data_IF_680442869942
#
_entry.id   IF_680442869942
#
_cell.length_a   1.000
_cell.length_b   1.000
_cell.length_c   1.000
_cell.angle_alpha   90.00
_cell.angle_beta   90.00
_cell.angle_gamma   90.00
#
_symmetry.space_group_name_H-M   'P 1'
#
loop_
_entity.id
_entity.type
_entity.pdbx_description
1 polymer ?
#
# COMPACT_ATOMS: atom_id res chain seq x y z
N UNK A 1 11.39 -2.02 7.63
CA UNK A 1 9.68 -2.15 7.18
C UNK A 1 9.81 -3.48 6.59
N UNK A 2 8.77 -4.56 6.83
CA UNK A 2 8.55 -5.73 5.95
C UNK A 2 7.58 -5.53 5.64
N UNK A 3 8.03 -5.56 4.32
CA UNK A 3 6.31 -5.23 3.61
C UNK A 3 5.78 -6.78 3.53
N UNK A 4 5.04 -6.75 4.06
CA UNK A 4 3.73 -7.79 4.23
C UNK A 4 3.07 -7.67 2.83
N UNK A 5 3.51 -8.57 1.87
CA UNK A 5 2.70 -8.48 0.39
C UNK A 5 1.50 -9.26 -0.02
N UNK A 6 0.69 -8.69 -0.35
CA UNK A 6 -0.84 -9.50 -0.45
C UNK A 6 -0.16 -10.91 -1.54
N UNK A 7 -0.77 -12.09 -0.29
CA UNK A 7 -0.39 -13.12 -1.61
C UNK A 7 -1.08 -13.44 -2.81
N UNK A 8 0.43 -12.68 -4.36
CA UNK A 8 -0.60 -13.47 -5.62
C UNK A 8 -0.93 -12.27 -6.44
N UNK A 9 -0.02 -10.51 -5.78
CA UNK A 9 0.00 -9.30 -6.87
C UNK A 9 1.25 -9.78 -7.63
N UNK A 10 1.15 -10.08 -8.82
CA UNK A 10 2.45 -9.81 -9.34
C UNK A 10 2.73 -8.19 -9.88
N UNK A 11 3.47 -7.50 -9.40
CA UNK A 11 3.99 -5.92 -9.37
C UNK A 11 5.12 -6.08 -10.00
N UNK A 12 5.40 -6.06 -11.27
CA UNK A 12 6.91 -5.64 -11.79
C UNK A 12 8.00 -5.32 -11.26
N UNK A 13 9.07 -5.82 -10.60
CA UNK A 13 10.40 -5.64 -10.28
C UNK A 13 10.65 -4.64 -11.58
N UNK A 14 10.81 -3.06 -10.77
CA UNK A 14 12.03 -2.33 -12.08
C UNK A 14 13.11 -2.61 -11.63
N UNK A 15 13.97 -3.42 -12.00
CA UNK A 15 15.22 -3.73 -12.16
C UNK A 15 16.14 -2.10 -12.25
N UNK A 16 16.71 -1.70 -11.18
CA UNK A 16 17.67 -0.21 -10.74
C UNK A 16 19.55 -1.04 -11.39
N UNK A 17 19.91 -0.71 -12.42
CA UNK A 17 21.41 -1.35 -12.37
C UNK A 17 21.56 0.11 -11.77
N UNK A 18 22.90 -0.35 -11.25
CA UNK A 18 23.97 0.07 -10.48
C UNK A 18 25.33 -0.71 -10.47
N UNK A 19 26.79 -0.60 -10.67
CA UNK A 19 27.13 0.49 -10.59
C UNK A 19 27.87 0.71 -9.90
N UNK A 20 28.74 -0.31 -9.68
CA UNK A 20 29.96 -0.79 -8.40
C UNK A 20 31.14 0.26 -8.93
N UNK A 21 31.41 1.36 -7.69
CA UNK A 21 32.63 2.15 -8.03
C UNK A 21 33.41 1.73 -6.77
N UNK A 22 34.42 0.98 -6.53
CA UNK A 22 35.07 0.64 -5.04
C UNK A 22 36.39 0.91 -5.44
N UNK A 23 36.96 2.30 -4.86
CA UNK A 23 38.20 2.43 -4.89
C UNK A 23 38.89 2.16 -3.13
N UNK A 24 40.26 1.58 -3.73
CA UNK A 24 41.09 1.28 -2.46
C UNK A 24 41.93 0.95 -2.74
N UNK A 25 43.85 1.35 -2.04
CA UNK A 25 44.54 0.80 -2.84
C UNK A 25 45.81 0.54 -2.50
N UNK A 26 46.89 -0.12 -3.34
CA UNK A 26 48.26 -0.12 -3.13
C UNK A 26 49.00 -0.52 -4.41
N UNK A 27 50.65 -0.30 -3.97
CA UNK A 27 51.95 -1.00 -4.65
C UNK A 27 52.24 -0.31 -5.95
N UNK A 28 53.64 -0.26 -6.02
CA UNK A 28 54.32 0.79 -6.98
C UNK A 28 54.48 -1.12 -7.75
N UNK A 29 54.84 -1.00 -8.90
CA UNK A 29 56.18 0.06 -9.97
C UNK A 29 56.64 -0.52 -11.18
N UNK A 30 56.66 0.16 -12.37
CA UNK A 30 57.75 0.39 -13.58
C UNK A 30 57.08 -0.33 -14.67
N UNK A 31 57.17 0.85 -15.77
CA UNK A 31 57.63 0.58 -16.90
C UNK A 31 57.38 -0.22 -18.00
N UNK A 32 56.70 -0.62 -19.13
CA UNK A 32 57.22 0.28 -20.11
C UNK A 32 56.43 -0.13 -21.48
N UNK A 33 56.52 0.83 -22.46
CA UNK A 33 56.80 0.49 -23.99
C UNK A 33 55.63 -0.48 -24.50
N UNK A 34 54.88 -0.80 -25.66
CA UNK A 34 54.87 0.31 -27.20
C UNK A 34 53.91 -0.31 -27.98
N UNK A 35 53.00 0.00 -28.98
CA UNK A 35 52.57 -0.90 -30.00
C UNK A 35 51.05 -0.95 -29.77
N UNK A 36 50.57 -0.15 -30.81
CA UNK A 36 49.53 -0.44 -31.83
C UNK A 36 49.72 -0.74 -33.43
N UNK A 37 49.37 -1.13 -34.17
CA UNK A 37 48.14 -1.74 -34.72
C UNK A 37 47.58 -2.74 -35.57
N UNK A 38 46.19 -3.12 -35.78
CA UNK A 38 45.80 -3.75 -37.04
C UNK A 38 45.47 -5.56 -36.89
N UNK A 39 43.89 -5.54 -37.12
CA UNK A 39 43.12 -5.26 -38.25
C UNK A 39 43.22 -6.33 -38.74
N UNK A 40 42.81 -7.68 -38.93
CA UNK A 40 41.58 -8.15 -40.21
C UNK A 40 40.59 -9.32 -40.14
N UNK A 41 39.91 -9.28 -40.70
CA UNK A 41 38.52 -10.01 -41.08
C UNK A 41 38.70 -11.47 -40.91
N UNK A 42 37.40 -12.48 -41.45
CA UNK A 42 37.37 -13.54 -41.50
C UNK A 42 36.02 -14.58 -41.40
N UNK A 43 35.27 -14.32 -42.45
CA UNK A 43 34.38 -14.86 -42.57
C UNK A 43 33.88 -16.17 -42.24
N UNK A 44 33.46 -17.54 -41.87
CA UNK A 44 32.86 -18.57 -41.74
C UNK A 44 31.60 -19.26 -41.11
N UNK A 45 30.18 -19.20 -41.90
CA UNK A 45 29.33 -19.81 -41.39
C UNK A 45 29.68 -21.58 -42.06
N UNK A 46 29.12 -22.80 -41.86
CA UNK A 46 27.79 -22.96 -41.46
C UNK A 46 27.96 -24.14 -40.42
N UNK A 47 27.57 -25.17 -39.74
CA UNK A 47 25.53 -25.99 -40.62
C UNK A 47 25.14 -26.23 -38.76
N UNK A 48 23.64 -26.53 -39.04
CA UNK A 48 22.71 -27.11 -38.65
C UNK A 48 22.72 -27.64 -37.16
N UNK A 49 21.94 -27.78 -36.86
CA UNK A 49 21.05 -28.49 -35.60
C UNK A 49 21.00 -28.13 -34.42
N UNK A 50 19.73 -28.33 -34.08
CA UNK A 50 18.13 -28.97 -33.62
C UNK A 50 17.29 -28.34 -32.13
N UNK A 51 16.12 -28.76 -32.22
CA UNK A 51 15.13 -28.98 -31.26
C UNK A 51 15.18 -27.70 -30.21
N UNK A 52 14.16 -28.14 -29.81
CA UNK A 52 12.94 -27.39 -28.50
C UNK A 52 12.20 -26.24 -28.58
N UNK A 53 10.82 -26.04 -29.20
CA UNK A 53 9.52 -26.09 -28.91
C UNK A 53 9.44 -24.94 -27.63
N UNK A 54 8.07 -24.23 -27.85
CA UNK A 54 7.95 -23.49 -26.66
C UNK A 54 6.89 -22.29 -27.47
N UNK A 55 6.20 -22.76 -28.04
CA UNK A 55 5.09 -21.26 -28.41
C UNK A 55 3.73 -21.59 -27.37
N UNK A 56 3.31 -20.56 -26.75
CA UNK A 56 2.27 -20.70 -26.07
C UNK A 56 1.53 -19.35 -26.81
N UNK A 57 0.75 -19.53 -28.27
CA UNK A 57 -0.22 -18.90 -28.25
C UNK A 57 -1.21 -17.92 -27.52
N UNK A 58 -1.24 -16.72 -27.30
CA UNK A 58 -2.46 -16.32 -26.74
C UNK A 58 -3.64 -16.43 -27.83
N UNK A 59 -4.91 -17.30 -27.77
CA UNK A 59 -5.68 -17.89 -28.62
C UNK A 59 -6.86 -17.14 -27.82
N UNK A 60 -6.86 -16.04 -29.33
CA UNK A 60 -8.18 -15.07 -28.95
C UNK A 60 -9.59 -16.29 -29.44
N UNK A 61 -10.28 -16.19 -28.37
CA UNK A 61 -11.80 -16.56 -28.59
C UNK A 61 -12.41 -15.69 -28.66
N UNK A 62 -12.99 -15.45 -30.06
CA UNK A 62 -14.47 -14.88 -30.43
C UNK A 62 -16.09 -15.42 -29.61
N UNK A 63 -16.83 -14.38 -29.63
CA UNK A 63 -18.31 -14.33 -29.16
C UNK A 63 -18.46 -15.12 -28.78
N UNK A 64 -19.34 -15.08 -28.00
CA UNK A 64 -20.29 -15.64 -27.19
C UNK A 64 -21.36 -14.31 -26.48
N UNK A 65 -22.78 -14.46 -27.79
CA UNK A 65 -23.50 -12.90 -26.86
C UNK A 65 -24.41 -13.82 -26.04
N UNK A 66 -23.97 -13.24 -24.66
CA UNK A 66 -24.72 -13.45 -23.62
C UNK A 66 -25.93 -12.63 -23.63
N UNK A 67 -27.22 -12.66 -23.77
CA UNK A 67 -28.38 -11.67 -23.44
C UNK A 67 -28.32 -11.06 -22.09
N UNK A 68 -28.66 -10.42 -22.09
CA UNK A 68 -28.82 -8.80 -20.76
C UNK A 68 -29.66 -9.25 -19.61
N UNK A 69 -28.62 -10.40 -18.86
CA UNK A 69 -29.29 -10.53 -17.66
C UNK A 69 -28.82 -9.21 -16.51
N UNK A 70 -28.99 -8.80 -15.54
CA UNK A 70 -28.84 -7.66 -14.26
C UNK A 70 -27.48 -8.43 -14.31
N UNK A 71 -26.94 -7.86 -13.94
CA UNK A 71 -24.89 -8.21 -13.68
C UNK A 71 -24.87 -8.99 -12.30
N UNK A 72 -24.70 -10.45 -12.46
CA UNK A 72 -24.54 -11.32 -11.27
C UNK A 72 -24.49 -10.32 -9.45
N UNK A 73 -25.23 -10.07 -8.70
CA UNK A 73 -24.97 -9.58 -7.35
C UNK A 73 -23.58 -10.11 -6.99
N UNK A 74 -22.46 -8.89 -6.93
CA UNK A 74 -21.61 -8.90 -6.57
C UNK A 74 -21.54 -9.35 -5.25
N UNK A 75 -20.86 -10.38 -4.78
CA UNK A 75 -20.80 -10.40 -3.37
C UNK A 75 -20.68 -10.03 -2.74
N UNK A 76 -21.32 -9.52 -1.27
CA UNK A 76 -21.46 -9.41 -0.26
C UNK A 76 -19.93 -8.62 0.37
N UNK A 77 -19.05 -8.03 0.22
CA UNK A 77 -17.88 -7.56 0.83
C UNK A 77 -17.85 -6.28 1.81
N UNK A 78 -17.41 -6.27 2.47
CA UNK A 78 -16.64 -5.31 3.67
C UNK A 78 -15.54 -4.36 3.18
N UNK A 79 -15.34 -3.98 2.73
CA UNK A 79 -13.86 -2.63 3.04
C UNK A 79 -14.10 -1.83 3.99
N UNK A 80 -13.52 -1.52 5.44
CA UNK A 80 -13.64 -1.10 6.24
C UNK A 80 -12.00 -0.19 6.53
N UNK A 81 -12.06 1.60 6.62
CA UNK A 81 -11.61 2.40 6.57
C UNK A 81 -11.20 2.40 8.23
N UNK A 82 -10.16 2.05 8.45
CA UNK A 82 -9.08 2.33 9.62
C UNK A 82 -8.39 3.63 9.79
N UNK A 83 -8.94 5.30 9.52
CA UNK A 83 -7.58 6.04 9.79
C UNK A 83 -7.67 7.13 10.99
N UNK A 84 -6.25 7.53 11.20
CA UNK A 84 -6.11 8.30 12.91
C UNK A 84 -5.66 9.81 11.76
N UNK A 85 -6.52 10.67 12.54
CA UNK A 85 -5.33 12.20 12.59
C UNK A 85 -4.39 12.03 12.48
N UNK A 86 -3.40 11.69 12.99
CA UNK A 86 -2.23 11.79 12.72
C UNK A 86 -1.17 10.59 12.91
N UNK A 87 0.00 10.73 12.29
CA UNK A 87 1.17 9.63 12.41
C UNK A 87 1.04 9.16 13.60
N UNK A 88 1.39 8.28 14.43
CA UNK A 88 1.25 7.47 15.53
C UNK A 88 0.07 7.20 16.46
N UNK A 89 -0.90 7.47 15.73
CA UNK A 89 -2.76 7.70 16.39
C UNK A 89 -2.81 5.79 16.79
N UNK A 90 -1.87 5.10 16.06
CA UNK A 90 -2.65 3.61 16.96
C UNK A 90 -3.31 2.85 15.72
N UNK A 91 -3.08 3.23 14.59
CA UNK A 91 -4.09 2.82 13.14
C UNK A 91 -3.51 1.61 13.01
N UNK A 92 -2.36 0.77 12.60
CA UNK A 92 -1.98 0.00 12.47
C UNK A 92 -1.41 -1.43 13.46
N UNK A 93 -1.76 -0.76 14.78
CA UNK A 93 -1.72 -1.53 15.35
C UNK A 93 -2.99 -2.03 15.61
N UNK A 94 -4.11 -1.49 15.97
CA UNK A 94 -5.37 -1.34 15.62
C UNK A 94 -5.96 -2.32 14.42
N UNK A 95 -5.51 -1.98 13.22
CA UNK A 95 -5.98 -2.90 12.05
C UNK A 95 -5.47 -4.22 12.19
N UNK A 96 -4.17 -4.42 12.53
CA UNK A 96 -3.87 -5.76 12.63
C UNK A 96 -4.56 -6.48 14.16
N UNK A 97 -4.90 -5.68 14.95
CA UNK A 97 -5.22 -6.59 16.07
C UNK A 97 -6.64 -7.25 15.76
N UNK A 98 -7.48 -5.78 14.95
CA UNK A 98 -8.79 -6.25 14.18
C UNK A 98 -8.71 -7.89 12.84
N UNK A 99 -7.59 -7.44 12.42
CA UNK A 99 -7.05 -8.51 11.31
C UNK A 99 -7.15 -10.33 12.00
N UNK A 100 -6.79 -10.32 13.41
CA UNK A 100 -6.40 -11.17 14.31
C UNK A 100 -8.13 -11.76 14.56
N UNK A 101 -8.76 -10.90 14.71
CA UNK A 101 -10.03 -11.21 15.48
C UNK A 101 -11.19 -11.74 14.26
N UNK A 102 -10.83 -11.00 12.98
CA UNK A 102 -11.92 -11.09 11.83
C UNK A 102 -11.33 -11.93 10.69
N UNK A 103 -12.32 -13.23 10.65
CA UNK A 103 -12.18 -14.15 9.53
C UNK A 103 -11.82 -13.74 7.87
N UNK A 104 -11.56 -14.03 7.53
CA UNK A 104 -11.34 -14.39 6.26
C UNK A 104 -10.45 -12.13 5.71
N UNK A 105 -9.81 -11.46 6.76
CA UNK A 105 -9.44 -9.98 7.01
C UNK A 105 -7.92 -10.31 6.59
N UNK A 106 -8.25 -9.20 5.21
CA UNK A 106 -6.70 -8.56 4.96
C UNK A 106 -6.44 -7.21 5.66
N UNK A 107 -5.19 -6.77 5.26
CA UNK A 107 -4.75 -5.09 5.53
C UNK A 107 -3.97 -4.93 4.75
N UNK A 108 -4.49 -3.53 4.17
CA UNK A 108 -3.25 -2.88 3.50
C UNK A 108 -3.31 -1.31 3.67
N UNK A 109 -1.94 -1.38 4.10
CA UNK A 109 -1.36 0.10 4.80
C UNK A 109 -0.38 1.04 4.00
N UNK A 110 -1.26 2.07 3.90
CA UNK A 110 -0.79 3.23 3.49
C UNK A 110 0.47 3.44 3.00
N UNK A 111 0.92 3.49 4.18
CA UNK A 111 2.29 3.85 4.52
C UNK A 111 3.10 2.85 3.20
N UNK A 112 2.59 2.00 2.71
CA UNK A 112 3.42 0.77 1.93
C UNK A 112 3.51 1.72 0.70
N UNK A 113 3.13 2.71 0.02
CA UNK A 113 3.03 3.02 -1.22
C UNK A 113 3.42 4.85 -1.14
N UNK A 114 4.23 5.12 -0.18
CA UNK A 114 5.23 6.03 -0.80
C UNK A 114 6.07 6.03 -1.72
N UNK A 115 6.18 7.31 -2.36
CA UNK A 115 7.27 7.32 -3.16
C UNK A 115 8.66 7.14 -2.78
N UNK A 116 10.02 7.24 -3.27
CA UNK A 116 11.09 7.29 -2.91
C UNK A 116 11.47 8.82 -2.93
N UNK A 117 12.14 8.41 -1.95
CA UNK A 117 12.69 10.42 -1.34
C UNK A 117 12.85 11.41 -2.00
N UNK A 118 13.62 10.81 -3.26
CA UNK A 118 14.05 11.15 -4.80
C UNK A 118 12.80 11.80 -5.16
N UNK A 119 11.97 11.90 -5.36
CA UNK A 119 10.86 12.08 -5.86
C UNK A 119 9.64 12.86 -4.98
N UNK A 120 10.30 13.31 -3.51
CA UNK A 120 9.59 13.95 -2.39
C UNK A 120 10.27 15.57 -2.92
N UNK A 121 8.94 16.16 -2.74
CA UNK A 121 9.16 17.74 -2.95
C UNK A 121 9.53 18.60 -1.48
N UNK A 122 10.57 19.17 -1.90
CA UNK A 122 10.95 20.34 -0.41
C UNK A 122 9.95 21.74 -0.95
N UNK A 123 9.39 21.96 0.50
CA UNK A 123 9.06 23.28 0.84
C UNK A 123 10.35 24.59 0.81
N UNK A 124 9.65 25.89 0.65
CA UNK A 124 10.61 27.18 0.75
C UNK A 124 11.14 27.09 1.90
N UNK A 125 10.86 26.35 3.26
CA UNK A 125 11.00 25.94 4.73
C UNK A 125 12.26 24.95 4.82
N UNK A 126 12.56 24.21 3.63
CA UNK A 126 13.48 22.82 3.34
C UNK A 126 13.02 21.87 4.04
N UNK A 127 11.15 21.89 4.22
CA UNK A 127 11.02 20.68 4.67
C UNK A 127 10.05 19.42 3.38
N UNK A 128 10.19 18.57 3.60
CA UNK A 128 9.89 17.39 2.69
C UNK A 128 8.19 16.98 3.12
N UNK A 129 7.66 16.88 1.70
CA UNK A 129 6.33 16.98 1.72
C UNK A 129 6.02 15.87 1.92
N UNK A 130 5.71 15.08 3.06
CA UNK A 130 5.44 13.39 3.13
C UNK A 130 4.18 13.69 3.32
N UNK A 131 3.42 14.65 4.10
CA UNK A 131 2.00 14.77 4.44
C UNK A 131 0.64 15.34 3.25
N UNK A 132 1.42 14.63 2.46
CA UNK A 132 0.24 14.99 0.95
C UNK A 132 0.13 13.89 -0.03
N UNK A 133 -0.36 14.20 -0.78
CA UNK A 133 -1.20 13.13 -1.77
C UNK A 133 0.44 12.74 -2.60
N UNK A 134 0.25 13.70 -3.09
CA UNK A 134 1.21 13.85 -4.36
C UNK A 134 2.91 12.86 -3.70
N UNK A 135 3.17 12.42 -2.38
CA UNK A 135 4.04 11.70 -1.89
C UNK A 135 3.65 10.47 -2.46
N UNK A 136 2.87 9.76 -2.41
CA UNK A 136 2.09 9.02 -2.49
C UNK A 136 2.00 7.81 -3.94
N UNK A 137 1.92 6.71 -3.75
CA UNK A 137 1.93 5.87 -5.42
C UNK A 137 0.07 5.42 -5.12
N UNK A 138 -0.74 6.40 -5.44
CA UNK A 138 -2.00 5.99 -5.16
C UNK A 138 -2.42 5.39 -6.50
N UNK A 139 -2.20 5.23 -7.63
CA UNK A 139 -2.56 4.45 -8.88
C UNK A 139 -1.85 2.83 -8.21
N UNK A 140 -0.46 3.11 -7.69
CA UNK A 140 -0.43 1.38 -7.47
C UNK A 140 -1.53 0.86 -6.00
N UNK A 141 -1.59 1.94 -5.10
CA UNK A 141 -2.53 1.78 -3.59
C UNK A 141 -3.89 1.13 -4.79
N UNK A 142 -4.52 1.44 -5.40
CA UNK A 142 -5.69 1.57 -6.31
C UNK A 142 -5.65 0.04 -7.01
N UNK A 143 -4.39 -0.37 -7.06
CA UNK A 143 -3.84 -1.37 -8.13
C UNK A 143 -4.03 -2.29 -6.80
N UNK A 144 -3.75 -2.29 -6.11
CA UNK A 144 -3.76 -3.51 -5.12
C UNK A 144 -5.28 -3.61 -4.53
N UNK A 145 -6.08 -2.39 -4.25
CA UNK A 145 -7.46 -2.75 -3.51
C UNK A 145 -8.17 -3.32 -4.61
N UNK A 146 -8.02 -3.11 -6.05
CA UNK A 146 -8.66 -3.61 -7.33
C UNK A 146 -8.32 -5.32 -7.27
N UNK A 147 -7.15 -5.35 -7.31
CA UNK A 147 -6.70 -6.85 -7.77
C UNK A 147 -7.63 -7.70 -5.78
N UNK A 148 -7.27 -7.14 -4.75
CA UNK A 148 -7.94 -7.77 -3.70
C UNK A 148 -9.52 -8.12 -3.97
N UNK A 149 -10.56 -6.94 -4.71
CA UNK A 149 -11.34 -6.91 -4.88
C UNK A 149 -11.36 -8.22 -6.19
N UNK A 150 -10.86 -8.16 -7.12
CA UNK A 150 -11.60 -9.48 -7.96
C UNK A 150 -11.11 -11.01 -7.28
N UNK A 151 -9.97 -10.92 -6.43
CA UNK A 151 -9.83 -12.10 -5.63
C UNK A 151 -9.69 -12.36 -4.05
N UNK A 152 -10.80 -11.57 -3.44
CA UNK A 152 -10.79 -11.76 -2.15
C UNK A 152 -10.80 -12.77 -1.16
N UNK A 153 -10.05 -14.08 -1.72
CA UNK A 153 -10.54 -15.56 -1.48
C UNK A 153 -9.41 -16.14 -1.05
N UNK A 154 -7.98 -16.20 -1.93
CA UNK A 154 -6.90 -16.74 -2.26
C UNK A 154 -6.59 -17.28 -0.77
N UNK A 155 -6.78 -16.89 0.45
CA UNK A 155 -5.99 -17.58 1.56
C UNK A 155 -6.34 -18.70 1.95
N UNK A 156 -7.68 -19.41 2.15
CA UNK A 156 -8.13 -20.90 2.16
C UNK A 156 -9.13 -21.31 1.09
N UNK A 157 -8.04 -22.14 0.63
CA UNK A 157 -8.29 -23.51 -0.23
C UNK A 157 -8.58 -24.58 0.56
N UNK A 158 -9.39 -24.96 1.45
CA UNK A 158 -10.32 -26.23 2.15
C UNK A 158 -11.12 -26.41 1.35
N UNK A 159 -10.97 -28.03 0.99
CA UNK A 159 -12.00 -28.64 0.75
C UNK A 159 -12.96 -29.57 2.12
N UNK A 160 -13.76 -28.56 2.15
CA UNK A 160 -15.18 -29.69 2.83
C UNK A 160 -16.64 -28.88 2.48
N UNK A 161 -17.64 -29.69 2.73
CA UNK A 161 -19.09 -29.25 2.43
C UNK A 161 -19.20 -27.57 3.28
N UNK A 162 -20.94 -27.04 2.54
CA UNK A 162 -21.13 -26.01 3.61
C UNK A 162 -20.69 -24.96 4.00
N UNK A 163 -19.77 -24.59 3.93
CA UNK A 163 -18.95 -23.22 3.81
C UNK A 163 -19.95 -22.13 4.24
N UNK A 164 -20.58 -21.85 5.41
CA UNK A 164 -20.40 -20.41 5.29
C UNK A 164 -20.07 -19.42 4.92
N UNK A 165 -20.57 -18.66 3.84
CA UNK A 165 -19.88 -17.64 3.41
C UNK A 165 -19.63 -16.38 3.93
N UNK A 166 -18.38 -16.64 4.03
CA UNK A 166 -18.09 -15.44 5.02
C UNK A 166 -17.64 -14.33 4.13
N UNK A 167 -18.15 -13.31 4.77
CA UNK A 167 -18.02 -12.14 3.79
C UNK A 167 -16.68 -11.32 4.21
N UNK A 168 -15.60 -11.42 2.91
CA UNK A 168 -14.62 -11.15 2.77
C UNK A 168 -14.04 -9.73 2.88
N UNK A 169 -13.21 -9.30 4.17
CA UNK A 169 -13.21 -8.00 5.25
C UNK A 169 -11.57 -7.29 4.55
N UNK A 170 -11.89 -6.03 4.00
CA UNK A 170 -10.44 -5.77 3.69
C UNK A 170 -10.05 -4.49 4.63
N UNK A 171 -9.29 -4.22 5.82
CA UNK A 171 -8.81 -3.05 6.16
C UNK A 171 -8.19 -2.26 6.09
N UNK A 172 -8.47 -1.19 5.20
CA UNK A 172 -7.60 -0.01 4.96
C UNK A 172 -7.17 0.78 5.64
N UNK A 173 -5.96 1.08 5.87
CA UNK A 173 -5.41 1.84 6.71
C UNK A 173 -4.20 2.90 6.35
N UNK A 174 -4.60 4.12 7.22
CA UNK A 174 -3.82 5.23 6.03
C UNK A 174 -3.84 6.64 6.87
N UNK A 175 -3.36 7.55 7.03
CA UNK A 175 -3.49 8.97 7.34
C UNK A 175 -3.91 10.07 6.24
N UNK A 176 -4.16 9.54 5.02
CA UNK A 176 -4.91 10.43 3.68
C UNK A 176 -5.88 9.86 3.01
N UNK A 177 -6.55 8.87 3.19
CA UNK A 177 -7.15 7.71 2.75
C UNK A 177 -8.65 8.46 2.33
N UNK A 178 -9.45 9.33 3.26
CA UNK A 178 -10.15 10.69 2.98
C UNK A 178 -10.15 11.30 1.54
N UNK A 179 -8.99 11.57 1.38
CA UNK A 179 -8.84 12.61 0.31
C UNK A 179 -8.65 12.26 -1.13
N UNK A 180 -8.63 10.81 -1.39
CA UNK A 180 -8.59 10.53 -2.30
C UNK A 180 -10.38 9.72 -2.67
N UNK A 181 -10.41 11.09 -3.68
CA UNK A 181 -11.82 11.26 -4.81
C UNK A 181 -12.21 9.33 -4.83
N UNK A 182 -11.30 8.70 -5.68
CA UNK A 182 -11.36 7.85 -6.22
C UNK A 182 -12.09 6.22 -5.27
N UNK A 183 -11.66 7.09 -4.16
CA UNK A 183 -12.26 5.37 -2.83
C UNK A 183 -13.66 6.35 -2.53
N UNK A 184 -14.02 7.34 -2.82
CA UNK A 184 -15.70 8.31 -2.07
C UNK A 184 -16.28 6.35 -1.83
N UNK A 185 -15.94 5.53 -2.94
CA UNK A 185 -17.40 4.74 -2.76
C UNK A 185 -17.24 3.34 -2.41
N UNK A 186 -15.81 3.58 -1.97
CA UNK A 186 -16.09 1.89 -1.58
C UNK A 186 -15.76 1.41 -0.15
N UNK A 187 -16.35 2.45 0.53
CA UNK A 187 -16.46 2.18 2.14
C UNK A 187 -17.73 1.75 2.61
N UNK A 188 -17.34 0.51 3.84
CA UNK A 188 -18.61 0.09 4.38
C UNK A 188 -18.59 0.75 5.68
N UNK A 189 -17.56 1.54 6.17
CA UNK A 189 -17.41 1.40 7.48
C UNK A 189 -16.25 2.41 7.64
N UNK A 190 -16.36 3.92 8.40
CA UNK A 190 -14.98 4.26 8.77
C UNK A 190 -14.79 4.62 10.06
N UNK A 191 -13.71 4.51 10.21
CA UNK A 191 -13.22 5.00 11.83
C UNK A 191 -12.18 5.81 11.51
N UNK A 192 -11.99 7.02 12.59
CA UNK A 192 -10.99 8.59 12.54
C UNK A 192 -10.78 8.40 13.89
N UNK A 193 -9.64 7.62 14.39
CA UNK A 193 -8.99 7.69 15.71
C UNK A 193 -8.04 9.65 15.72
N UNK A 194 -8.89 10.07 17.14
CA UNK A 194 -8.37 11.41 17.42
C UNK A 194 -7.51 11.78 18.34
N UNK A 195 -6.31 12.43 18.28
CA UNK A 195 -5.37 13.23 19.44
C UNK A 195 -5.28 14.10 19.81
N UNK A 196 -5.51 14.50 20.41
CA UNK A 196 -4.32 16.29 20.59
C UNK A 196 -3.32 16.43 20.25
N UNK A 197 -3.11 17.94 20.08
CA UNK A 197 -2.09 18.12 19.85
C UNK A 197 -0.66 17.93 20.43
N UNK A 198 -0.89 18.14 21.88
CA UNK A 198 0.50 17.54 22.99
C UNK A 198 0.27 16.22 22.42
N UNK A 199 -0.31 15.18 23.09
CA UNK A 199 -0.04 14.11 23.05
C UNK A 199 0.46 13.73 21.69
N UNK A 200 0.03 14.47 20.33
CA UNK A 200 0.53 13.46 19.32
C UNK A 200 1.80 13.84 18.58
N UNK A 201 2.32 14.96 19.56
CA UNK A 201 3.79 15.61 19.15
C UNK A 201 4.08 14.82 20.20
N UNK A 202 3.95 14.73 21.54
CA UNK A 202 5.09 13.51 21.99
C UNK A 202 4.95 12.62 21.49
N UNK A 203 4.33 11.72 20.95
CA UNK A 203 3.97 10.12 20.61
C UNK A 203 5.03 10.16 19.30
N UNK A 204 4.82 11.20 18.16
CA UNK A 204 5.60 11.71 17.19
C UNK A 204 7.30 11.53 17.67
N UNK A 205 7.60 12.20 18.67
CA UNK A 205 8.61 12.49 19.09
C UNK A 205 9.91 11.50 19.55
N UNK A 206 8.96 10.59 19.32
CA UNK A 206 9.13 8.94 20.48
C UNK A 206 9.82 7.97 19.12
N UNK A 207 9.41 8.51 18.01
CA UNK A 207 9.50 7.68 16.38
C UNK A 207 10.33 8.02 15.58
N UNK A 208 11.36 7.21 15.30
CA UNK A 208 12.25 7.37 14.59
C UNK A 208 12.05 7.48 13.00
N UNK A 209 11.78 8.33 11.84
CA UNK A 209 11.61 8.19 10.54
C UNK A 209 12.55 8.03 9.65
N UNK A 210 12.65 7.82 8.41
CA UNK A 210 13.12 7.83 7.63
C UNK A 210 12.98 8.41 6.41
N UNK A 211 13.66 10.05 5.91
CA UNK A 211 14.38 10.27 7.01
C UNK A 211 13.87 10.90 8.26
N UNK A 212 15.00 11.24 9.40
CA UNK A 212 14.04 11.67 10.39
C UNK A 212 13.61 12.87 10.19
N UNK A 213 12.51 13.36 10.95
CA UNK A 213 11.71 14.54 11.67
C UNK A 213 12.85 15.99 10.99
N UNK A 214 13.24 16.80 10.74
CA UNK A 214 13.62 17.82 10.85
C UNK A 214 12.87 18.47 11.86
N UNK A 215 14.16 20.17 12.56
CA UNK A 215 13.41 20.73 13.67
C UNK A 215 12.27 21.47 13.47
N UNK A 216 11.45 21.72 14.23
CA UNK A 216 10.25 22.05 13.52
C UNK A 216 9.22 21.80 12.87
N UNK A 217 9.73 20.47 12.30
CA UNK A 217 8.86 19.46 11.19
C UNK A 217 7.50 19.38 11.71
N UNK A 218 7.14 19.12 12.96
CA UNK A 218 6.19 18.97 13.10
C UNK A 218 4.83 20.01 13.93
N UNK A 219 5.39 21.17 13.61
CA UNK A 219 4.73 22.36 13.79
C UNK A 219 4.70 23.00 12.69
N UNK A 220 5.44 22.78 11.54
CA UNK A 220 5.27 23.93 10.86
C UNK A 220 4.93 22.87 8.96
N UNK A 221 4.87 21.70 9.61
CA UNK A 221 4.81 20.74 8.22
C UNK A 221 3.39 19.97 8.87
N UNK A 222 3.67 18.63 9.70
CA UNK A 222 2.69 17.42 9.96
C UNK A 222 1.42 18.18 10.45
N UNK A 223 1.45 19.02 11.65
CA UNK A 223 0.37 19.30 12.18
C UNK A 223 -0.81 20.38 11.57
N UNK A 224 0.20 21.39 10.84
CA UNK A 224 -0.84 22.38 9.46
C UNK A 224 -1.77 21.46 8.83
N UNK A 225 -1.01 20.61 8.09
CA UNK A 225 -1.31 19.53 6.63
C UNK A 225 -2.39 18.57 7.63
N UNK A 226 -2.57 17.79 9.15
CA UNK A 226 -3.27 17.11 9.47
C UNK A 226 -4.73 18.50 9.56
N UNK A 227 -4.54 19.31 10.06
CA UNK A 227 -5.44 20.59 10.43
C UNK A 227 -6.26 20.70 8.81
N UNK A 228 -5.84 20.87 7.94
CA UNK A 228 -6.42 21.54 6.72
C UNK A 228 -6.89 19.69 6.21
N UNK A 229 -6.46 18.90 6.74
CA UNK A 229 -7.35 17.59 6.18
C UNK A 229 -8.07 17.37 7.00
N UNK A 230 -8.23 17.29 8.10
CA UNK A 230 -9.33 17.42 9.36
C UNK A 230 -10.41 18.83 8.47
N UNK A 231 -10.48 19.64 8.03
CA UNK A 231 -11.28 20.71 7.55
C UNK A 231 -12.45 20.22 6.45
N UNK A 232 -11.19 19.67 5.50
CA UNK A 232 -11.47 19.03 4.11
C UNK A 232 -12.24 17.87 4.35
N UNK A 233 -12.20 16.90 5.32
CA UNK A 233 -13.40 15.82 5.66
C UNK A 233 -14.89 16.37 6.19
N UNK A 234 -14.41 17.65 6.59
CA UNK A 234 -16.52 17.89 6.75
C UNK A 234 -17.15 17.99 6.09
N UNK A 235 -16.79 17.98 4.75
CA UNK A 235 -17.88 18.19 3.97
C UNK A 235 -18.30 16.84 3.11
N UNK A 236 -17.77 15.44 3.64
CA UNK A 236 -17.72 13.97 3.09
C UNK A 236 -19.07 13.76 3.56
N UNK A 237 -19.77 12.94 2.99
CA UNK A 237 -21.23 12.45 2.48
C UNK A 237 -21.47 11.27 3.36
N UNK A 238 -19.91 10.46 3.95
CA UNK A 238 -20.36 9.47 4.76
C UNK A 238 -20.26 8.87 6.15
N UNK A 239 -20.66 8.18 6.94
CA UNK A 239 -20.55 8.63 7.87
C UNK A 239 -19.26 7.94 8.81
N UNK A 240 -18.50 9.01 9.69
CA UNK A 240 -17.12 8.91 10.30
C UNK A 240 -17.34 8.40 11.91
N UNK A 241 -17.02 7.15 12.12
CA UNK A 241 -16.70 7.23 13.64
C UNK A 241 -15.61 7.50 14.23
N UNK A 242 -15.85 8.85 14.98
CA UNK A 242 -14.35 9.29 15.99
C UNK A 242 -14.33 8.64 17.26
N UNK A 243 -13.11 8.07 17.18
CA UNK A 243 -12.37 7.26 17.91
C UNK A 243 -11.65 8.26 18.93
N UNK A 244 -11.51 7.77 20.14
CA UNK A 244 -10.29 8.93 21.42
C UNK A 244 -9.41 8.14 20.94
N UNK A 245 -7.77 8.30 20.25
CA UNK A 245 -6.73 7.67 20.01
C UNK A 245 -5.77 7.57 21.86
N UNK A 246 -6.16 8.23 22.51
CA UNK A 246 -5.98 8.45 23.69
C UNK A 246 -5.58 7.36 25.03
N UNK A 247 -7.17 6.52 24.47
CA UNK A 247 -7.63 4.97 25.15
C UNK A 247 -6.38 3.98 24.54
N UNK A 248 -6.13 3.07 25.42
CA UNK A 248 -5.74 1.83 25.80
C UNK A 248 -5.85 1.00 24.16
N UNK A 249 -4.69 0.54 23.77
CA UNK A 249 -5.02 -0.78 22.95
C UNK A 249 -6.25 -1.47 22.44
N UNK A 250 -6.33 -2.44 23.67
CA UNK A 250 -7.34 -3.34 24.03
C UNK A 250 -9.29 -2.30 23.94
N UNK A 251 -9.18 -1.15 25.16
CA UNK A 251 -10.62 -0.50 24.64
C UNK A 251 -10.96 -0.45 23.25
N UNK A 252 -9.79 0.57 22.60
CA UNK A 252 -9.91 0.94 20.73
C UNK A 252 -10.50 -0.67 20.02
N UNK A 253 -9.40 -1.28 20.38
CA UNK A 253 -9.99 -2.74 19.73
C UNK A 253 -11.05 -3.30 19.89
N UNK A 254 -11.76 -3.09 21.12
CA UNK A 254 -13.49 -3.82 21.67
C UNK A 254 -14.73 -3.03 21.26
N UNK A 255 -14.23 -1.57 21.22
CA UNK A 255 -15.41 -0.37 20.48
C UNK A 255 -15.33 -0.95 19.07
N UNK A 256 -14.05 -0.87 18.45
CA UNK A 256 -14.34 -0.72 17.29
C UNK A 256 -14.96 -2.21 16.17
N UNK A 257 -14.38 -3.61 17.42
CA UNK A 257 -14.99 -4.42 17.08
C UNK A 257 -16.15 -4.81 16.74
N UNK A 258 -16.92 -4.26 17.73
CA UNK A 258 -18.44 -4.27 18.52
C UNK A 258 -19.29 -3.48 17.65
N UNK A 259 -18.66 -2.98 17.01
CA UNK A 259 -19.34 -1.95 16.29
C UNK A 259 -19.33 -2.74 14.68
N UNK A 260 -18.15 -3.03 14.34
CA UNK A 260 -17.95 -3.84 13.10
C UNK A 260 -18.61 -5.12 13.08
N UNK A 261 -18.62 -6.22 13.87
CA UNK A 261 -19.79 -7.13 14.38
C UNK A 261 -20.59 -7.04 14.28
N UNK A 262 -21.36 -5.73 14.47
CA UNK A 262 -22.81 -5.31 14.31
C UNK A 262 -22.92 -5.01 12.86
N UNK A 263 -22.36 -4.23 12.06
CA UNK A 263 -22.34 -3.32 11.28
C UNK A 263 -22.18 -4.97 9.90
N UNK A 264 -21.60 -5.77 10.54
CA UNK A 264 -21.21 -7.33 9.68
C UNK A 264 -22.85 -8.20 9.24
N UNK A 265 -23.20 -7.94 10.70
CA UNK A 265 -24.34 -8.74 10.66
C UNK A 265 -25.65 -7.74 9.88
N UNK A 266 -25.89 -6.42 9.85
CA UNK A 266 -26.60 -5.99 9.16
C UNK A 266 -26.52 -5.84 7.71
N UNK A 267 -25.46 -6.45 7.05
CA UNK A 267 -25.16 -7.39 5.44
C UNK A 267 -25.63 -8.17 5.67
N UNK A 268 -25.62 -8.77 6.69
CA UNK A 268 -26.21 -10.21 6.33
C UNK A 268 -27.72 -10.57 6.06
N UNK A 269 -28.34 -9.75 6.65
CA UNK A 269 -29.93 -9.76 6.36
C UNK A 269 -30.62 -8.86 5.42
#
# INVERSE_FOLDING_TARGET
PSAYWLPGCPLRRSRSAGGAHGCAPGGRTRRSRTGKPQARAGLARPDRERAGQGRTACARRRGATHAGGPPPATPARACCRVRSSVTNGGKTTLAKNLQKHLPNCSVLSQDDFFKPESEIETDENGFLQYDVLEALNMEEMMSAISCWMENPTHSLASTHEESIKEIPILIIEGFLLFHYKPLDTIWNRCYFLTIPYEECKRRRSTRVYKPPDAPGYFDGHVWPMYLKHRKEMENVSWEIVYLDGTKSEEDLFSQVYEDLIQELAKQKG
#
